data_IF_054125853583
#
_entry.id   IF_054125853583
#
_cell.length_a   1.000
_cell.length_b   1.000
_cell.length_c   1.000
_cell.angle_alpha   90.00
_cell.angle_beta   90.00
_cell.angle_gamma   90.00
#
_symmetry.space_group_name_H-M   'P 1'
#
loop_
_entity.id
_entity.type
_entity.pdbx_description
1 polymer ?
#
# COMPACT_ATOMS: atom_id res chain seq x y z
N UNK A 1 -1.25 18.42 -14.36
CA UNK A 1 -1.75 18.55 -12.78
C UNK A 1 -0.51 19.11 -11.95
N UNK A 2 -1.12 19.98 -10.81
CA UNK A 2 -0.25 20.44 -10.05
C UNK A 2 -0.30 19.89 -8.85
N UNK A 3 0.40 19.21 -8.19
CA UNK A 3 0.71 18.44 -6.63
C UNK A 3 -0.03 20.18 -5.98
N UNK A 4 -1.24 19.67 -4.75
CA UNK A 4 -1.50 20.39 -3.77
C UNK A 4 -0.03 21.37 -3.16
N UNK A 5 -0.16 22.26 -2.33
CA UNK A 5 1.16 23.04 -1.73
C UNK A 5 1.25 22.97 0.04
N UNK A 6 1.70 23.13 0.73
CA UNK A 6 1.68 23.27 1.80
C UNK A 6 3.28 23.84 2.23
N UNK A 7 2.80 25.41 3.39
CA UNK A 7 3.28 25.94 3.86
C UNK A 7 4.22 25.27 5.28
N UNK A 8 5.19 25.09 5.33
CA UNK A 8 5.89 24.66 6.96
C UNK A 8 6.98 25.43 7.12
N UNK A 9 6.86 26.30 8.11
CA UNK A 9 7.51 27.57 8.40
C UNK A 9 7.67 28.43 7.30
N UNK A 10 8.63 29.05 6.92
CA UNK A 10 9.01 29.83 6.28
C UNK A 10 8.97 29.47 4.35
N UNK A 11 9.04 27.79 3.99
CA UNK A 11 9.03 27.25 2.92
C UNK A 11 7.60 26.59 2.56
N UNK A 12 7.53 26.70 0.86
CA UNK A 12 6.38 25.90 0.66
C UNK A 12 6.72 24.69 -0.08
N UNK A 13 6.20 23.63 -0.03
CA UNK A 13 6.43 21.79 -0.21
C UNK A 13 5.26 21.58 -1.09
N UNK A 14 5.66 20.94 -2.04
CA UNK A 14 4.38 19.75 -2.48
C UNK A 14 3.90 18.71 -1.81
N UNK A 15 2.80 18.64 -1.85
CA UNK A 15 2.30 17.11 -0.73
C UNK A 15 1.75 16.25 -1.73
N UNK A 16 2.49 14.70 -1.43
CA UNK A 16 2.02 13.84 -2.29
C UNK A 16 0.89 13.50 -1.27
N UNK A 17 -0.27 13.24 -2.04
CA UNK A 17 -1.28 12.87 -1.46
C UNK A 17 -1.67 11.28 -1.54
N UNK A 18 -1.64 10.23 -0.53
CA UNK A 18 -1.60 8.74 0.23
C UNK A 18 -2.68 8.39 -0.93
N UNK A 19 -3.43 8.64 -1.84
CA UNK A 19 -4.38 7.92 -2.35
C UNK A 19 -3.81 7.49 -4.18
N UNK A 20 -2.35 8.41 -4.55
CA UNK A 20 -1.40 8.41 -5.28
C UNK A 20 -0.34 7.53 -5.14
N UNK A 21 -0.03 7.68 -3.77
CA UNK A 21 1.09 6.31 -3.54
C UNK A 21 -0.24 4.56 -3.65
N UNK A 22 -1.30 4.81 -3.38
CA UNK A 22 -2.07 3.81 -3.94
C UNK A 22 -2.28 3.29 -5.55
N UNK A 23 -1.86 4.75 -6.04
CA UNK A 23 -2.39 4.54 -7.04
C UNK A 23 -0.81 3.45 -8.51
N UNK A 24 0.03 4.23 -7.17
CA UNK A 24 1.12 3.59 -8.18
C UNK A 24 1.80 2.67 -7.30
N UNK A 25 1.79 1.97 -6.36
CA UNK A 25 1.24 0.53 -5.43
C UNK A 25 0.47 -0.72 -6.84
N UNK A 26 -1.31 -0.26 -7.19
CA UNK A 26 -1.69 -0.95 -8.10
C UNK A 26 -0.76 -0.50 -9.30
N UNK A 27 -0.62 0.21 -9.62
CA UNK A 27 0.15 0.17 -11.59
C UNK A 27 1.56 -0.60 -11.24
N UNK A 28 2.02 -0.66 -10.33
CA UNK A 28 3.69 -1.37 -10.46
C UNK A 28 3.39 -2.81 -10.21
N UNK A 29 2.35 -2.93 -9.88
CA UNK A 29 1.82 -4.45 -9.91
C UNK A 29 1.58 -4.97 -11.14
N UNK A 30 1.64 -6.63 -11.12
CA UNK A 30 1.97 -7.19 -12.38
C UNK A 30 0.15 -6.76 -13.11
N UNK A 31 0.86 -6.38 -14.35
CA UNK A 31 -0.66 -6.42 -15.43
C UNK A 31 -0.93 -4.93 -14.73
N UNK A 32 -0.64 -4.19 -14.07
CA UNK A 32 -1.15 -2.86 -13.58
C UNK A 32 -2.43 -3.36 -12.68
N UNK A 33 -2.85 -4.80 -12.35
CA UNK A 33 -4.02 -5.38 -11.41
C UNK A 33 -3.92 -5.76 -10.43
N UNK A 34 -3.93 -5.21 -8.80
CA UNK A 34 -4.12 -6.13 -7.73
C UNK A 34 -5.52 -6.37 -6.82
N UNK A 35 -5.62 -7.57 -6.24
CA UNK A 35 -6.40 -7.57 -5.02
C UNK A 35 -6.32 -6.65 -4.46
N UNK A 36 -7.81 -6.44 -4.04
CA UNK A 36 -7.96 -5.40 -3.05
C UNK A 36 -7.55 -5.98 -1.33
N UNK A 37 -7.11 -7.02 -1.38
CA UNK A 37 -7.22 -7.43 0.71
C UNK A 37 -5.81 -7.53 0.10
N UNK A 38 -4.85 -7.87 -1.33
CA UNK A 38 -3.21 -7.64 -1.61
C UNK A 38 -2.97 -6.42 -1.31
N UNK A 39 -3.81 -5.31 -1.55
CA UNK A 39 -3.53 -3.75 -1.75
C UNK A 39 -3.54 -3.41 -0.25
N UNK A 40 -4.45 -4.25 0.94
CA UNK A 40 -4.46 -3.81 2.27
C UNK A 40 -3.41 -4.08 2.76
N UNK A 41 -3.13 -5.50 2.62
CA UNK A 41 -1.69 -6.19 3.53
C UNK A 41 -0.20 -5.16 2.89
N UNK A 42 -0.29 -4.97 1.79
CA UNK A 42 0.60 -4.39 1.16
C UNK A 42 1.05 -2.91 1.83
N UNK A 43 -0.53 -2.19 1.51
CA UNK A 43 -0.39 -0.83 2.37
C UNK A 43 0.02 -0.97 3.91
N UNK A 44 -0.01 -2.08 4.46
CA UNK A 44 -0.04 -2.10 5.86
C UNK A 44 1.96 -2.19 6.40
N UNK A 45 2.05 -3.01 5.67
CA UNK A 45 3.31 -3.49 5.80
C UNK A 45 3.91 -2.06 5.00
N UNK A 46 3.61 -1.19 4.45
CA UNK A 46 4.33 -0.06 3.87
C UNK A 46 3.72 0.87 4.88
N UNK A 47 3.59 0.61 5.93
CA UNK A 47 3.09 1.51 6.95
C UNK A 47 3.55 3.03 7.50
N UNK A 48 4.91 2.43 7.96
CA UNK A 48 5.65 3.24 7.52
C UNK A 48 6.53 4.76 7.25
N UNK A 49 5.65 4.10 5.37
CA UNK A 49 6.06 5.20 4.71
C UNK A 49 4.92 5.63 4.13
N UNK A 50 3.88 5.16 4.00
CA UNK A 50 1.89 5.71 3.83
C UNK A 50 1.74 5.08 5.07
N UNK A 51 1.56 6.39 5.81
CA UNK A 51 0.99 6.22 7.10
C UNK A 51 -0.95 6.40 7.04
N UNK A 52 -1.23 5.03 6.72
CA UNK A 52 -2.78 4.32 7.18
C UNK A 52 -2.61 4.21 8.10
N UNK A 53 -4.13 4.73 9.02
CA UNK A 53 -4.40 3.99 10.16
C UNK A 53 -5.18 2.73 9.94
N UNK A 54 -5.68 2.00 10.61
CA UNK A 54 -5.93 0.50 10.85
C UNK A 54 -6.72 0.21 11.61
N UNK A 55 -8.05 0.53 11.63
CA UNK A 55 -8.68 0.35 13.20
C UNK A 55 -9.03 -1.37 13.36
N UNK A 56 -8.99 -2.21 12.45
CA UNK A 56 -8.40 -3.63 12.53
C UNK A 56 -7.21 -3.94 11.78
N UNK A 57 -5.77 -3.68 12.47
CA UNK A 57 -5.01 -3.83 11.65
C UNK A 57 -4.74 -5.42 11.79
N UNK A 58 -3.96 -6.60 11.01
CA UNK A 58 -3.21 -5.59 9.34
C UNK A 58 -4.74 -5.51 8.27
N UNK A 59 -5.86 -5.88 8.49
CA UNK A 59 -6.81 -6.04 7.16
C UNK A 59 -7.84 -4.75 6.88
N UNK A 60 -8.12 -3.90 7.74
CA UNK A 60 -9.13 -3.15 7.97
C UNK A 60 -8.30 -1.72 8.07
N UNK A 61 -8.82 -0.64 6.89
CA UNK A 61 -8.25 0.98 7.14
C UNK A 61 -9.37 1.23 6.57
N UNK A 62 -10.50 2.03 7.45
CA UNK A 62 -11.11 2.66 6.44
C UNK A 62 -10.79 4.35 5.75
N UNK A 63 -9.49 4.53 5.99
CA UNK A 63 -8.92 5.60 5.33
C UNK A 63 -8.76 5.50 4.10
N UNK A 64 -8.15 3.76 3.66
CA UNK A 64 -7.24 3.47 2.79
C UNK A 64 -8.61 2.84 1.56
N UNK A 65 -9.44 2.39 2.23
CA UNK A 65 -11.21 2.16 1.26
C UNK A 65 -11.09 3.24 0.88
N UNK A 66 -11.55 4.58 1.48
CA UNK A 66 -12.08 5.66 1.17
C UNK A 66 -11.34 5.93 -0.16
N UNK A 67 -9.70 6.02 0.15
CA UNK A 67 -8.80 6.67 -1.24
C UNK A 67 -8.81 6.09 -2.33
N UNK A 68 -9.27 4.73 -1.80
CA UNK A 68 -9.41 3.85 -3.47
C UNK A 68 -10.74 4.06 -3.79
N UNK A 69 -11.79 4.25 -3.19
CA UNK A 69 -12.83 4.65 -3.48
C UNK A 69 -12.86 5.89 -4.07
N UNK A 70 -11.99 7.06 -3.58
CA UNK A 70 -11.73 8.62 -4.22
C UNK A 70 -11.07 8.00 -5.82
N UNK A 71 -10.04 7.13 -5.62
CA UNK A 71 -9.20 7.25 -6.75
C UNK A 71 -10.04 6.35 -8.42
N UNK A 72 -11.22 5.13 -7.80
CA UNK A 72 -12.20 5.03 -8.99
C UNK A 72 -13.20 6.01 -9.00
N UNK A 73 -13.85 6.96 -8.07
CA UNK A 73 -14.39 7.95 -8.78
C UNK A 73 -13.88 8.86 -9.75
N UNK A 74 -12.33 9.11 -9.14
CA UNK A 74 -11.83 10.22 -10.44
C UNK A 74 -11.76 9.24 -12.10
N UNK A 75 -11.77 7.81 -12.03
CA UNK A 75 -11.51 7.49 -13.05
C UNK A 75 -10.01 6.81 -13.30
N UNK A 76 -9.43 6.78 -12.20
CA UNK A 76 -8.03 6.78 -12.08
C UNK A 76 -7.86 5.08 -11.90
N UNK A 77 -8.59 4.43 -11.16
CA UNK A 77 -9.14 3.09 -10.87
C UNK A 77 -10.25 2.42 -11.48
N UNK A 78 -10.50 1.48 -11.49
CA UNK A 78 -11.34 0.33 -11.89
C UNK A 78 -11.54 -0.61 -11.09
N UNK A 79 -12.69 -1.11 -10.50
CA UNK A 79 -12.87 -2.36 -9.84
C UNK A 79 -13.37 -3.31 -10.53
N UNK A 80 -13.18 -4.58 -10.54
CA UNK A 80 -13.32 -5.67 -11.15
C UNK A 80 -13.57 -6.60 -10.59
N UNK A 81 -14.43 -8.33 -10.87
CA UNK A 81 -14.41 -9.52 -10.11
C UNK A 81 -13.62 -10.27 -10.86
N UNK A 82 -12.07 -10.80 -10.36
CA UNK A 82 -11.55 -12.49 -11.14
C UNK A 82 -11.85 -13.29 -10.13
N UNK A 83 -12.59 -14.24 -10.99
CA UNK A 83 -12.56 -15.55 -9.95
C UNK A 83 -13.03 -15.94 -8.77
N UNK A 84 -14.07 -14.66 -8.44
CA UNK A 84 -14.57 -14.48 -7.61
C UNK A 84 -14.18 -13.37 -6.31
N UNK A 85 -12.81 -12.83 -7.09
CA UNK A 85 -12.43 -11.83 -6.14
C UNK A 85 -12.16 -10.58 -6.36
N UNK A 86 -12.45 -9.93 -5.53
CA UNK A 86 -12.39 -7.95 -5.89
C UNK A 86 -11.13 -7.58 -6.15
N UNK A 87 -10.46 -7.38 -7.61
CA UNK A 87 -9.65 -7.10 -8.00
C UNK A 87 -9.34 -5.50 -8.39
N UNK A 88 -8.38 -4.77 -8.46
CA UNK A 88 -7.81 -3.47 -8.73
C UNK A 88 -7.34 -3.32 -9.74
N UNK A 89 -7.53 -2.27 -11.00
CA UNK A 89 -6.85 -2.08 -11.95
C UNK A 89 -6.77 -0.29 -12.66
N UNK A 90 -5.25 -0.12 -12.94
CA UNK A 90 -5.32 0.80 -13.74
C UNK A 90 -5.50 1.41 -14.96
N UNK A 91 -6.44 2.50 -14.84
CA UNK A 91 -6.94 2.92 -16.04
C UNK A 91 -6.15 3.56 -17.07
N UNK A 92 -6.29 3.88 -18.22
CA UNK A 92 -5.65 5.08 -18.77
C UNK A 92 -5.30 6.12 -18.23
N UNK A 93 -6.11 6.67 -17.73
CA UNK A 93 -6.12 7.97 -17.10
C UNK A 93 -5.04 7.96 -15.88
N UNK A 94 -5.33 6.79 -15.38
CA UNK A 94 -4.28 6.59 -13.96
C UNK A 94 -3.33 6.17 -14.32
N UNK A 95 -2.72 5.56 -15.38
CA UNK A 95 -1.22 5.65 -16.29
C UNK A 95 -0.87 7.01 -16.29
N UNK A 96 -1.41 7.74 -17.15
CA UNK A 96 -1.45 9.32 -17.64
C UNK A 96 -0.88 9.71 -15.99
N UNK A 97 -1.82 10.23 -14.98
CA UNK A 97 -1.70 10.37 -13.97
C UNK A 97 0.05 9.70 -13.49
N UNK A 98 0.07 8.81 -13.53
CA UNK A 98 1.56 8.35 -12.92
C UNK A 98 2.65 8.88 -13.55
N UNK A 99 2.62 8.91 -15.04
CA UNK A 99 3.73 10.05 -15.55
C UNK A 99 3.63 11.38 -15.58
N UNK A 100 2.15 12.01 -14.64
CA UNK A 100 2.69 13.36 -14.64
C UNK A 100 4.00 13.29 -13.34
N UNK A 101 3.70 11.89 -12.06
CA UNK A 101 4.35 12.18 -11.29
C UNK A 101 6.17 12.42 -11.20
N UNK A 102 6.33 11.19 -12.72
CA UNK A 102 7.91 11.22 -13.03
C UNK A 102 8.44 12.91 -13.50
N UNK A 103 7.09 13.78 -14.06
CA UNK A 103 7.80 15.24 -14.31
C UNK A 103 7.97 15.82 -12.62
N UNK A 104 8.22 14.92 -11.84
CA UNK A 104 8.35 15.67 -9.93
C UNK A 104 9.44 15.14 -9.98
N UNK A 105 9.85 13.82 -10.21
CA UNK A 105 10.61 12.71 -9.59
C UNK A 105 12.18 13.77 -9.25
N UNK A 106 12.25 15.17 -9.52
CA UNK A 106 13.29 14.95 -8.52
C UNK A 106 12.80 16.37 -7.41
N UNK A 107 11.72 16.58 -7.44
CA UNK A 107 11.21 17.26 -6.37
C UNK A 107 10.53 17.01 -4.62
N UNK A 108 11.44 17.38 -4.10
CA UNK A 108 11.22 16.97 -2.58
C UNK A 108 9.43 17.43 -2.23
N UNK A 109 9.19 15.72 -1.65
CA UNK A 109 7.72 16.33 -1.30
C UNK A 109 7.01 16.02 -0.03
N UNK A 110 6.49 16.29 0.40
CA UNK A 110 5.31 16.24 2.23
C UNK A 110 4.63 15.04 1.52
N UNK A 111 4.83 13.89 2.45
CA UNK A 111 3.93 12.58 2.34
C UNK A 111 3.24 12.47 4.22
N UNK A 112 2.08 12.30 4.14
CA UNK A 112 1.47 11.60 5.52
C UNK A 112 1.66 12.62 6.53
N UNK A 113 2.32 12.66 8.24
CA UNK A 113 2.38 13.39 8.69
C UNK A 113 3.66 14.27 9.05
N UNK A 114 4.21 14.91 7.56
CA UNK A 114 5.17 15.83 7.46
C UNK A 114 6.44 15.24 6.92
N UNK A 115 6.43 13.82 6.37
CA UNK A 115 7.66 13.15 5.97
C UNK A 115 8.17 13.85 5.01
N UNK A 116 9.21 14.57 4.83
CA UNK A 116 9.85 15.45 3.83
C UNK A 116 10.99 14.27 2.71
N UNK A 117 10.59 14.17 1.50
CA UNK A 117 11.42 13.29 0.78
C UNK A 117 11.80 13.75 -0.78
N UNK A 118 12.24 12.94 -1.58
CA UNK A 118 12.46 12.92 -2.94
C UNK A 118 11.55 11.84 -3.74
N UNK A 119 10.62 12.30 -4.41
CA UNK A 119 9.60 11.77 -4.95
C UNK A 119 10.36 10.73 -5.71
N UNK A 120 11.29 10.68 -6.36
CA UNK A 120 12.30 9.62 -6.57
C UNK A 120 12.53 8.37 -5.53
N UNK A 121 12.98 8.80 -4.22
CA UNK A 121 12.59 7.44 -3.61
C UNK A 121 12.05 6.99 -2.69
N UNK A 122 10.84 7.82 -2.61
CA UNK A 122 9.57 7.16 -2.44
C UNK A 122 9.19 6.25 -3.02
N UNK A 123 9.01 6.84 -4.55
CA UNK A 123 8.57 5.46 -5.42
C UNK A 123 9.32 4.11 -5.67
N UNK A 124 10.47 4.54 -5.51
CA UNK A 124 11.49 3.52 -5.46
C UNK A 124 11.21 2.29 -4.26
N UNK A 125 10.93 3.29 -3.10
CA UNK A 125 10.91 2.10 -2.24
C UNK A 125 9.58 1.82 -2.48
N UNK A 126 8.90 2.45 -2.64
CA UNK A 126 7.31 1.89 -2.71
C UNK A 126 7.13 0.69 -4.04
N UNK A 127 8.25 0.83 -5.01
CA UNK A 127 8.57 -0.56 -6.38
C UNK A 127 8.94 -1.33 -5.34
N UNK A 128 10.30 -1.50 -4.45
CA UNK A 128 10.79 -2.40 -3.86
C UNK A 128 9.47 -3.00 -3.14
N UNK A 129 8.99 -2.81 -2.61
CA UNK A 129 8.12 -3.24 -1.56
C UNK A 129 6.89 -4.03 -2.49
N UNK A 130 6.64 -3.26 -3.05
CA UNK A 130 5.21 -3.87 -3.98
C UNK A 130 6.63 -5.34 -4.78
N UNK A 131 6.98 -4.90 -5.36
CA UNK A 131 8.14 -6.27 -6.05
C UNK A 131 8.46 -7.65 -4.82
N UNK A 132 8.12 -6.87 -3.59
CA UNK A 132 9.02 -7.77 -2.66
C UNK A 132 7.70 -8.90 -2.36
N UNK A 133 5.91 -8.26 -2.38
CA UNK A 133 5.42 -8.99 -2.17
C UNK A 133 4.06 -9.20 -3.00
N UNK A 134 4.08 -8.49 -3.65
CA UNK A 134 3.01 -8.88 -4.96
C UNK A 134 2.75 -10.40 -4.91
N UNK A 135 3.58 -11.30 -5.77
CA UNK A 135 3.53 -12.41 -5.91
C UNK A 135 3.52 -13.48 -4.74
N UNK A 136 4.07 -12.77 -3.46
CA UNK A 136 3.74 -14.32 -2.56
C UNK A 136 2.82 -14.80 -2.33
N UNK A 137 2.49 -15.96 -1.62
CA UNK A 137 1.45 -17.09 -1.71
C UNK A 137 0.76 -15.93 -0.24
N UNK A 138 -0.71 -15.83 -0.46
CA UNK A 138 -1.61 -15.12 0.43
C UNK A 138 -1.54 -15.26 1.89
N UNK A 139 -1.06 -16.50 1.95
CA UNK A 139 -1.13 -16.71 3.37
C UNK A 139 0.08 -16.63 4.10
N UNK A 140 1.18 -16.33 2.90
CA UNK A 140 2.72 -15.90 3.65
C UNK A 140 2.56 -14.85 3.87
N UNK A 141 1.47 -13.82 2.41
CA UNK A 141 1.82 -12.19 2.79
C UNK A 141 0.94 -11.63 4.63
N UNK A 142 -0.21 -13.09 4.87
CA UNK A 142 -1.07 -12.91 5.75
C UNK A 142 -0.03 -12.59 7.33
N UNK A 143 0.41 -13.96 6.98
CA UNK A 143 1.46 -14.04 8.08
C UNK A 143 2.46 -13.08 8.15
N UNK A 144 3.01 -12.70 7.68
CA UNK A 144 4.04 -11.33 7.72
C UNK A 144 3.64 -10.04 8.20
N UNK A 145 2.31 -9.83 8.06
CA UNK A 145 1.73 -8.77 8.43
C UNK A 145 1.32 -9.14 9.76
N UNK A 146 0.64 -10.20 10.50
CA UNK A 146 0.18 -10.35 11.40
C UNK A 146 1.19 -10.55 12.25
N UNK A 147 2.78 -10.99 11.50
CA UNK A 147 3.51 -11.55 12.45
C UNK A 147 4.54 -9.54 12.91
N UNK A 148 4.55 -8.99 12.07
CA UNK A 148 4.72 -7.40 11.91
C UNK A 148 3.89 -6.88 13.33
N UNK A 149 2.36 -6.98 13.19
CA UNK A 149 1.50 -6.59 14.41
C UNK A 149 1.92 -6.94 15.68
N UNK A 150 2.10 -8.23 15.78
CA UNK A 150 2.09 -8.82 16.90
C UNK A 150 3.66 -8.62 17.53
N UNK A 151 4.55 -7.82 17.17
CA UNK A 151 5.65 -6.90 17.36
C UNK A 151 5.36 -5.91 18.09
N UNK A 152 4.24 -5.16 17.41
CA UNK A 152 3.19 -3.79 17.88
C UNK A 152 2.66 -4.00 19.62
N UNK A 153 2.30 -4.77 19.01
CA UNK A 153 0.88 -5.53 20.29
C UNK A 153 1.97 -6.01 21.60
N UNK A 154 1.54 -5.90 22.59
CA UNK A 154 1.92 -6.62 24.26
C UNK A 154 1.11 -7.37 25.01
N UNK A 155 1.40 -8.09 25.39
CA UNK A 155 1.32 -9.34 26.24
C UNK A 155 0.04 -10.54 25.49
N UNK A 156 -0.93 -11.20 26.13
CA UNK A 156 -1.63 -12.21 25.30
C UNK A 156 -1.60 -11.79 23.91
N UNK A 157 -2.03 -11.00 23.07
CA UNK A 157 -2.40 -10.24 21.80
C UNK A 157 -1.12 -10.51 21.07
N UNK A 158 0.02 -10.01 21.59
CA UNK A 158 1.03 -10.42 20.81
C UNK A 158 1.33 -12.06 20.47
N UNK A 159 1.17 -12.55 21.44
CA UNK A 159 1.35 -13.90 21.72
C UNK A 159 0.28 -14.87 20.34
N UNK A 160 -1.15 -14.36 20.69
CA UNK A 160 -1.83 -15.15 19.68
C UNK A 160 -1.63 -14.64 18.15
N UNK A 161 -1.24 -13.40 18.25
CA UNK A 161 -0.67 -13.12 16.89
C UNK A 161 0.31 -13.56 16.23
N UNK A 162 1.42 -13.88 16.95
CA UNK A 162 2.34 -14.65 16.39
C UNK A 162 2.02 -15.89 16.30
N UNK A 163 1.05 -16.77 17.11
CA UNK A 163 1.06 -17.71 16.70
C UNK A 163 0.12 -18.28 15.61
N UNK A 164 -1.08 -17.36 15.34
CA UNK A 164 -1.65 -17.70 14.14
C UNK A 164 -1.13 -16.76 13.00
N UNK A 165 0.15 -15.84 12.85
CA UNK A 165 1.63 -16.11 11.72
C UNK A 165 2.37 -17.68 11.50
N UNK A 166 2.72 -17.97 12.58
CA UNK A 166 2.93 -19.25 12.50
C UNK A 166 2.32 -20.60 11.63
N UNK A 167 0.72 -20.59 12.13
CA UNK A 167 -0.18 -21.62 11.66
C UNK A 167 0.10 -21.36 9.92
N UNK A 168 0.23 -20.04 10.04
CA UNK A 168 -0.38 -19.58 8.17
C UNK A 168 1.11 -20.05 7.10
N UNK A 169 1.59 -19.92 7.81
CA UNK A 169 3.32 -19.98 7.39
C UNK A 169 3.39 -21.95 7.20
N UNK A 170 3.24 -22.86 8.53
CA UNK A 170 3.07 -24.19 8.71
C UNK A 170 2.83 -24.98 7.88
N UNK A 171 1.51 -24.61 6.77
CA UNK A 171 0.60 -25.48 5.92
C UNK A 171 1.76 -25.92 4.53
N UNK A 172 2.32 -25.05 4.33
CA UNK A 172 3.91 -25.55 3.28
C UNK A 172 4.88 -26.52 4.05
N UNK A 173 5.14 -26.85 5.06
CA UNK A 173 6.29 -27.32 5.89
C UNK A 173 6.02 -29.21 5.70
N UNK A 174 4.80 -29.19 6.31
CA UNK A 174 3.43 -30.90 6.11
C UNK A 174 3.64 -31.46 4.40
N UNK A 175 3.53 -30.53 3.80
CA UNK A 175 3.41 -31.02 2.07
C UNK A 175 4.76 -31.59 2.02
N UNK A 176 5.49 -32.10 2.22
CA UNK A 176 6.60 -32.34 1.79
C UNK A 176 6.64 -33.68 2.72
N UNK A 177 5.90 -34.77 2.85
CA UNK A 177 5.46 -36.13 3.90
C UNK A 177 5.81 -37.19 2.14
#
# INVERSE_FOLDING_TARGET
MRLPEVEIGRKRFMVFPNKYAILFIVWHSRNSTLQLYRLSLITYLSSHIIRYTYEIPPIISQALINDVSSLINEGLLEQATLNGRLVLRVTEAGRRMIGNFYGYRNELVVVGDYLVVKLSNLLNELSRIVNTYQDMDSRTLLSIALREESLREKGLMSSILRDLAFDLRNTCENALG
#
